data_IF_231159455813
#
_entry.id   IF_231159455813
#
_cell.length_a   1.000
_cell.length_b   1.000
_cell.length_c   1.000
_cell.angle_alpha   90.00
_cell.angle_beta   90.00
_cell.angle_gamma   90.00
#
_symmetry.space_group_name_H-M   'P 1'
#
loop_
_entity.id
_entity.type
_entity.pdbx_description
1 polymer ?
#
# COMPACT_ATOMS: atom_id res chain seq x y z
N UNK A 1 37.66 3.21 -36.04
CA UNK A 1 35.84 2.76 -36.35
C UNK A 1 35.83 1.47 -35.75
N UNK A 2 35.55 1.74 -34.59
CA UNK A 2 34.73 0.29 -33.82
C UNK A 2 33.32 0.31 -33.99
N UNK A 3 33.42 -1.29 -34.69
CA UNK A 3 31.88 -1.56 -35.09
C UNK A 3 31.11 -2.73 -33.81
N UNK A 4 30.40 -1.66 -32.98
CA UNK A 4 29.41 -2.36 -31.98
C UNK A 4 28.60 -3.76 -32.33
N UNK A 5 29.55 -4.74 -32.48
CA UNK A 5 28.61 -5.93 -33.11
C UNK A 5 27.57 -6.47 -31.62
N UNK A 6 26.52 -6.11 -31.75
CA UNK A 6 25.54 -6.63 -30.54
C UNK A 6 25.61 -7.82 -31.25
N UNK A 7 25.67 -9.01 -29.99
CA UNK A 7 25.60 -10.17 -30.58
C UNK A 7 23.80 -10.54 -30.36
N UNK A 8 23.38 -11.89 -31.20
CA UNK A 8 22.12 -11.78 -30.98
C UNK A 8 21.85 -12.85 -29.94
N UNK A 9 20.54 -11.92 -29.33
CA UNK A 9 19.87 -12.34 -28.09
C UNK A 9 19.11 -14.01 -29.32
N UNK A 10 19.78 -14.84 -28.16
CA UNK A 10 18.53 -16.38 -28.24
C UNK A 10 17.26 -15.76 -28.27
N UNK A 11 16.32 -16.70 -29.03
CA UNK A 11 14.65 -15.82 -29.09
C UNK A 11 14.28 -16.27 -27.41
N UNK A 12 14.85 -17.84 -26.71
CA UNK A 12 14.22 -18.16 -25.85
C UNK A 12 14.69 -17.15 -24.67
N UNK A 13 15.71 -16.75 -24.28
CA UNK A 13 16.24 -15.35 -23.94
C UNK A 13 15.58 -14.08 -23.61
N UNK A 14 15.30 -13.83 -25.26
CA UNK A 14 14.28 -12.69 -25.05
C UNK A 14 12.60 -12.98 -24.73
N UNK A 15 12.49 -14.32 -24.86
CA UNK A 15 11.24 -14.61 -24.19
C UNK A 15 10.57 -14.86 -23.25
N UNK A 16 11.67 -15.03 -22.52
CA UNK A 16 11.83 -15.52 -21.21
C UNK A 16 11.70 -13.92 -20.35
N UNK A 17 12.58 -13.28 -21.30
CA UNK A 17 12.83 -11.76 -20.64
C UNK A 17 11.62 -10.61 -20.82
N UNK A 18 10.95 -11.29 -21.46
CA UNK A 18 9.88 -10.30 -21.84
C UNK A 18 8.64 -11.12 -21.39
N UNK A 19 8.46 -12.16 -20.70
CA UNK A 19 7.50 -13.09 -20.06
C UNK A 19 8.08 -13.01 -18.16
N UNK A 20 9.24 -12.67 -17.70
CA UNK A 20 9.65 -12.00 -16.65
C UNK A 20 8.90 -10.47 -16.38
N UNK A 21 9.35 -9.82 -17.71
CA UNK A 21 8.87 -8.18 -17.96
C UNK A 21 7.33 -8.49 -17.50
N UNK A 22 6.82 -9.48 -18.31
CA UNK A 22 5.29 -8.92 -18.10
C UNK A 22 4.16 -9.03 -17.23
N UNK A 23 5.20 -10.45 -16.29
CA UNK A 23 4.75 -10.80 -14.96
C UNK A 23 4.94 -9.90 -14.05
N UNK A 24 6.09 -9.44 -13.86
CA UNK A 24 6.78 -8.60 -13.10
C UNK A 24 6.33 -6.80 -13.38
N UNK A 25 5.93 -6.97 -14.09
CA UNK A 25 4.89 -5.37 -14.96
C UNK A 25 3.71 -5.76 -14.74
N UNK A 26 2.72 -6.45 -14.91
CA UNK A 26 1.42 -6.44 -14.62
C UNK A 26 0.74 -6.97 -13.24
N UNK A 27 1.69 -7.17 -12.42
CA UNK A 27 1.31 -7.62 -10.74
C UNK A 27 2.01 -6.39 -9.92
N UNK A 28 3.21 -5.69 -10.63
CA UNK A 28 3.63 -4.60 -9.70
C UNK A 28 3.33 -3.11 -10.13
N UNK A 29 2.59 -2.89 -11.37
CA UNK A 29 1.51 -1.74 -11.02
C UNK A 29 0.63 -1.65 -10.72
N UNK A 30 -0.46 -3.20 -10.70
CA UNK A 30 -1.90 -2.94 -9.70
C UNK A 30 -2.08 -3.08 -8.71
N UNK A 31 -0.69 -3.40 -7.71
CA UNK A 31 -0.82 -3.21 -6.24
C UNK A 31 0.48 -2.47 -5.61
N UNK A 32 0.79 -1.38 -6.20
CA UNK A 32 1.51 -0.05 -5.91
C UNK A 32 0.80 0.41 -4.68
N UNK A 33 1.60 0.31 -3.60
CA UNK A 33 0.38 1.22 -2.39
C UNK A 33 0.29 3.14 -2.85
N UNK A 34 -0.95 3.48 -2.27
CA UNK A 34 -1.03 4.35 -3.10
C UNK A 34 -1.27 5.38 -1.92
N UNK A 35 -0.24 6.47 -1.82
CA UNK A 35 0.06 7.33 -0.64
C UNK A 35 -0.02 8.45 -1.60
N UNK A 36 -0.81 9.63 -0.65
CA UNK A 36 -0.38 11.37 -1.07
C UNK A 36 0.59 11.74 -0.50
N UNK A 37 1.90 11.77 -1.32
CA UNK A 37 3.52 11.43 -0.96
C UNK A 37 3.34 13.00 -0.61
N UNK A 38 2.75 14.26 -0.62
CA UNK A 38 3.15 15.60 -0.20
C UNK A 38 2.30 15.59 1.65
N UNK A 39 1.25 14.79 1.58
CA UNK A 39 0.98 14.57 3.11
C UNK A 39 1.86 13.97 3.88
N UNK A 40 1.89 12.66 3.19
CA UNK A 40 2.86 11.70 3.98
C UNK A 40 4.39 12.30 4.30
N UNK A 41 4.57 13.19 3.01
CA UNK A 41 5.93 14.02 3.52
C UNK A 41 5.77 14.69 4.79
N UNK A 42 4.69 16.17 4.74
CA UNK A 42 4.17 16.64 5.76
C UNK A 42 4.42 16.53 7.04
N UNK A 43 3.06 15.04 7.16
CA UNK A 43 2.86 14.56 8.42
C UNK A 43 4.46 14.08 9.52
N UNK A 44 5.13 13.35 8.39
CA UNK A 44 6.24 12.88 9.19
C UNK A 44 7.25 14.11 9.47
N UNK A 45 7.71 15.09 8.55
CA UNK A 45 8.20 16.16 7.93
C UNK A 45 8.23 17.42 9.09
N UNK A 46 7.05 17.75 9.53
CA UNK A 46 7.30 18.71 10.21
C UNK A 46 7.13 18.10 12.06
N UNK A 47 7.27 16.88 12.22
CA UNK A 47 7.41 16.40 12.90
C UNK A 47 8.81 16.80 13.63
N UNK A 48 9.37 16.94 15.29
CA UNK A 48 10.59 16.94 15.42
C UNK A 48 11.22 15.73 15.54
N UNK A 49 12.44 15.49 14.81
CA UNK A 49 13.45 14.36 14.59
C UNK A 49 12.67 13.25 15.12
N UNK A 50 12.93 13.16 16.68
CA UNK A 50 12.78 12.24 17.98
C UNK A 50 11.72 11.73 18.04
N UNK A 51 10.73 12.15 17.05
CA UNK A 51 9.46 11.55 17.19
C UNK A 51 9.06 10.75 15.89
N UNK A 52 9.61 11.22 14.85
CA UNK A 52 9.30 10.71 13.39
C UNK A 52 8.93 9.38 13.53
N UNK A 53 10.27 8.72 13.59
CA UNK A 53 10.22 7.31 13.67
C UNK A 53 9.06 6.33 14.85
N UNK A 54 8.68 6.76 15.79
CA UNK A 54 7.62 6.35 16.82
C UNK A 54 6.42 6.79 15.78
N UNK A 55 5.90 7.83 15.50
CA UNK A 55 5.32 8.20 14.97
C UNK A 55 4.63 7.05 13.49
N UNK A 56 5.93 6.70 12.78
CA UNK A 56 5.94 5.94 11.60
C UNK A 56 5.50 4.45 12.19
N UNK A 57 6.21 4.16 13.38
CA UNK A 57 5.75 2.79 13.84
C UNK A 57 4.62 2.35 14.61
N UNK A 58 4.07 3.51 15.24
CA UNK A 58 2.87 4.04 15.75
C UNK A 58 1.48 3.69 14.47
N UNK A 59 2.05 4.49 13.19
CA UNK A 59 0.82 4.06 12.43
C UNK A 59 1.07 2.58 11.46
N UNK A 60 1.94 2.04 11.08
CA UNK A 60 2.33 0.53 11.18
C UNK A 60 1.90 0.09 12.02
N UNK A 61 1.77 -0.17 13.21
CA UNK A 61 0.82 -0.72 14.40
C UNK A 61 -0.41 -0.78 14.28
N UNK A 62 -0.97 0.71 13.96
CA UNK A 62 -2.38 0.94 14.28
C UNK A 62 -2.88 0.04 12.97
N UNK A 63 -2.37 0.61 11.81
CA UNK A 63 -2.59 -0.05 10.22
C UNK A 63 -2.86 -1.42 10.33
N UNK A 64 -1.84 -2.30 10.89
CA UNK A 64 -2.27 -3.81 11.23
C UNK A 64 -3.00 -4.09 11.88
N UNK A 65 -3.31 -3.67 12.69
CA UNK A 65 -4.47 -4.30 14.01
C UNK A 65 -5.94 -3.59 13.39
N UNK A 66 -6.00 -2.44 13.11
CA UNK A 66 -7.04 -1.80 12.73
C UNK A 66 -7.33 -2.85 10.88
N UNK A 67 -6.51 -2.80 10.26
CA UNK A 67 -7.03 -3.95 9.12
C UNK A 67 -7.24 -5.12 9.50
N UNK A 68 -6.87 -5.77 10.49
CA UNK A 68 -6.84 -6.85 11.10
C UNK A 68 -8.49 -6.97 11.50
N UNK A 69 -8.68 -5.94 12.67
CA UNK A 69 -9.90 -6.13 12.88
C UNK A 69 -11.08 -5.77 11.83
N UNK A 70 -10.89 -5.54 10.56
CA UNK A 70 -12.07 -5.14 9.46
C UNK A 70 -12.22 -6.48 9.00
N UNK A 71 -10.93 -7.24 8.75
CA UNK A 71 -11.16 -8.38 7.86
C UNK A 71 -11.63 -9.54 8.97
N UNK A 72 -11.44 -9.65 10.26
CA UNK A 72 -12.30 -10.12 11.19
C UNK A 72 -13.55 -10.07 11.15
N UNK A 73 -14.00 -8.66 11.07
CA UNK A 73 -15.16 -8.45 11.40
C UNK A 73 -16.33 -8.64 10.19
N UNK A 74 -15.40 -8.76 8.27
CA UNK A 74 -16.17 -9.41 7.31
C UNK A 74 -16.30 -10.48 7.93
N UNK A 75 -15.01 -11.34 7.95
CA UNK A 75 -15.08 -12.98 8.22
C UNK A 75 -16.51 -13.43 9.20
N UNK A 76 -16.87 -13.11 9.91
CA UNK A 76 -18.07 -13.15 11.20
C UNK A 76 -18.80 -11.99 11.08
N UNK A 77 -19.07 -11.22 9.74
CA UNK A 77 -19.95 -11.09 9.46
C UNK A 77 -20.91 -9.96 10.87
N UNK A 78 -19.89 -9.79 11.65
CA UNK A 78 -20.10 -8.37 12.42
C UNK A 78 -20.48 -7.22 12.32
N UNK A 79 -21.25 -6.18 11.58
CA UNK A 79 -20.99 -5.38 11.43
C UNK A 79 -20.97 -3.70 12.00
N UNK A 80 -21.50 -4.22 13.07
CA UNK A 80 -20.79 -3.03 14.00
C UNK A 80 -19.18 -2.97 14.80
N UNK A 81 -18.88 -4.16 14.80
CA UNK A 81 -17.35 -4.16 14.86
C UNK A 81 -16.58 -3.78 13.28
N UNK A 82 -17.19 -3.95 12.09
CA UNK A 82 -16.81 -3.90 10.95
C UNK A 82 -16.95 -2.43 10.68
N UNK A 83 -17.84 -1.57 11.11
CA UNK A 83 -18.14 -0.17 10.98
C UNK A 83 -17.11 0.74 12.01
N UNK A 84 -17.00 0.04 13.27
CA UNK A 84 -15.89 0.84 14.49
C UNK A 84 -14.41 0.38 13.33
N UNK A 85 -13.62 -0.97 13.24
CA UNK A 85 -12.62 -0.92 12.64
C UNK A 85 -12.15 0.04 11.68
N UNK A 86 -13.48 -0.42 10.57
CA UNK A 86 -13.19 0.86 9.44
C UNK A 86 -12.78 2.32 9.40
N UNK A 87 -13.72 3.03 10.70
CA UNK A 87 -13.56 4.07 11.03
C UNK A 87 -12.31 4.22 11.02
N UNK A 88 -11.67 3.42 12.41
CA UNK A 88 -9.99 3.81 12.61
C UNK A 88 -9.13 3.67 12.12
N UNK A 89 -9.27 2.91 11.16
CA UNK A 89 -8.70 2.46 9.92
C UNK A 89 -8.41 3.30 9.11
N UNK A 90 -9.99 4.14 8.20
CA UNK A 90 -9.67 5.26 7.84
C UNK A 90 -8.68 6.38 8.14
N UNK A 91 -9.31 6.61 9.57
CA UNK A 91 -8.43 7.75 10.40
C UNK A 91 -6.86 7.74 10.36
N UNK A 92 -6.58 6.47 11.17
CA UNK A 92 -4.92 6.52 10.93
C UNK A 92 -4.45 6.16 9.38
N UNK A 93 -5.24 6.01 7.94
CA UNK A 93 -5.09 5.54 6.81
C UNK A 93 -4.73 6.77 6.29
N UNK A 94 -5.76 8.09 6.71
CA UNK A 94 -5.99 9.55 6.20
C UNK A 94 -4.79 10.31 7.02
N UNK A 95 -4.42 10.08 8.29
CA UNK A 95 -3.43 10.93 8.92
C UNK A 95 -1.83 10.98 7.76
N UNK A 96 -1.65 9.95 7.46
CA UNK A 96 -0.19 9.63 6.90
C UNK A 96 -0.17 9.84 5.21
N UNK A 97 -1.34 9.43 4.63
CA UNK A 97 -1.84 9.83 3.32
C UNK A 97 -1.94 8.24 2.95
N UNK A 98 -2.18 7.24 3.55
CA UNK A 98 -2.52 6.10 3.23
C UNK A 98 -3.73 5.96 2.51
N UNK A 99 -4.14 6.73 0.71
CA UNK A 99 -5.41 6.73 0.37
C UNK A 99 -5.87 5.52 0.19
N UNK A 100 -4.79 4.83 -0.68
CA UNK A 100 -5.34 3.41 -1.17
C UNK A 100 -6.22 2.20 -0.83
N UNK A 101 -5.35 2.40 1.01
CA UNK A 101 -6.21 1.60 1.92
C UNK A 101 -7.63 2.23 2.02
N UNK A 102 -7.99 3.92 2.42
CA UNK A 102 -9.60 4.41 2.12
C UNK A 102 -10.26 3.79 0.85
N UNK A 103 -9.73 3.53 -0.34
CA UNK A 103 -10.88 3.89 -1.36
C UNK A 103 -10.68 2.50 -1.10
N UNK A 104 -9.98 1.52 -1.60
CA UNK A 104 -10.62 -0.32 -1.20
C UNK A 104 -11.50 -0.12 -0.09
N UNK A 105 -11.27 0.26 0.93
CA UNK A 105 -11.86 -0.06 2.12
C UNK A 105 -13.55 0.44 1.91
N UNK A 106 -13.54 1.63 0.99
CA UNK A 106 -14.79 2.49 0.36
C UNK A 106 -15.84 1.66 -0.62
N UNK A 107 -14.76 1.25 -1.66
CA UNK A 107 -15.62 0.05 -2.41
C UNK A 107 -15.86 -0.80 -1.83
N UNK A 108 -15.38 -1.44 -1.11
CA UNK A 108 -16.06 -2.75 -0.50
C UNK A 108 -17.21 -2.59 0.45
N UNK A 109 -17.50 -1.49 1.06
CA UNK A 109 -18.94 -0.77 1.83
C UNK A 109 -20.04 -0.97 0.83
N UNK A 110 -19.41 0.06 -0.32
CA UNK A 110 -20.27 0.56 -1.75
C UNK A 110 -20.78 -1.43 -2.54
N UNK A 111 -19.97 -1.98 -2.17
CA UNK A 111 -20.48 -3.65 -2.99
C UNK A 111 -21.25 -3.92 -1.89
N UNK A 112 -20.63 -4.01 -0.51
CA UNK A 112 -21.52 -5.17 -0.19
C UNK A 112 -23.01 -5.45 -0.03
N UNK A 113 -23.41 -4.34 -0.06
CA UNK A 113 -25.22 -4.53 -0.33
C UNK A 113 -25.51 -5.37 -1.63
N UNK A 114 -24.74 -5.75 -2.62
CA UNK A 114 -25.34 -6.45 -3.52
C UNK A 114 -24.73 -7.46 -4.22
N UNK A 115 -23.89 -7.94 -3.03
CA UNK A 115 -23.62 -9.49 -2.52
C UNK A 115 -22.16 -9.68 -3.48
N UNK A 116 -21.67 -8.36 -4.46
CA UNK A 116 -20.73 -8.13 -5.82
C UNK A 116 -19.12 -7.86 -4.98
N UNK A 117 -18.90 -7.60 -3.19
CA UNK A 117 -17.62 -7.10 -2.90
C UNK A 117 -16.61 -8.31 -2.52
N UNK A 118 -15.38 -8.03 -3.35
CA UNK A 118 -14.53 -8.83 -2.71
C UNK A 118 -13.90 -8.32 -1.51
N UNK A 119 -13.52 -8.84 -0.97
CA UNK A 119 -12.28 -8.13 0.41
C UNK A 119 -10.94 -8.09 0.16
N UNK A 120 -10.81 -8.96 -0.86
CA UNK A 120 -9.46 -9.30 -1.16
C UNK A 120 -8.46 -7.90 -2.13
N UNK A 121 -8.84 -7.06 -2.89
CA UNK A 121 -8.25 -5.82 -3.14
C UNK A 121 -7.61 -4.68 -2.24
N UNK A 122 -8.77 -4.47 -0.57
CA UNK A 122 -8.65 -4.41 0.33
C UNK A 122 -7.08 -4.96 1.32
N UNK A 123 -7.27 -6.26 1.33
CA UNK A 123 -6.53 -6.71 2.12
C UNK A 123 -4.73 -6.76 1.17
N UNK A 124 -4.86 -6.69 -0.48
CA UNK A 124 -3.90 -6.08 -1.11
C UNK A 124 -3.61 -4.96 -0.63
N UNK A 125 -4.61 -4.17 -0.85
CA UNK A 125 -4.00 -2.49 -0.67
C UNK A 125 -3.49 -2.37 0.69
N UNK A 126 -3.65 -2.92 1.70
CA UNK A 126 -3.06 -2.94 3.25
C UNK A 126 -1.56 -3.75 3.23
N UNK A 127 -1.51 -4.77 2.35
CA UNK A 127 -0.17 -5.23 2.26
C UNK A 127 0.54 -4.40 1.86
N UNK A 128 0.19 -3.84 0.50
CA UNK A 128 0.93 -2.84 -0.18
C UNK A 128 1.61 -1.80 0.72
N UNK A 129 0.57 -1.35 1.20
CA UNK A 129 0.92 -0.05 2.23
C UNK A 129 1.78 -0.13 3.26
N UNK A 130 1.97 -1.63 4.03
CA UNK A 130 2.37 -1.94 4.93
C UNK A 130 3.84 -2.04 4.72
N UNK A 131 4.15 -2.50 3.25
CA UNK A 131 5.46 -2.63 2.44
C UNK A 131 5.99 -1.31 2.08
N UNK A 132 5.44 -0.20 2.04
CA UNK A 132 5.82 1.01 1.11
C UNK A 132 6.11 1.69 2.68
N UNK A 133 5.74 2.28 3.18
CA UNK A 133 5.63 2.97 4.06
C UNK A 133 7.01 3.36 5.02
N UNK A 134 7.94 2.17 4.88
CA UNK A 134 9.12 2.41 5.07
C UNK A 134 10.22 2.95 4.34
N UNK A 135 9.96 2.21 3.00
CA UNK A 135 10.67 2.86 1.79
C UNK A 135 10.41 4.18 1.72
N UNK A 136 9.06 4.58 1.32
CA UNK A 136 8.52 5.68 1.19
C UNK A 136 9.00 6.92 2.47
N UNK A 137 8.83 6.62 3.62
CA UNK A 137 9.61 7.35 5.12
C UNK A 137 11.23 7.84 4.68
N UNK A 138 11.88 6.72 4.47
CA UNK A 138 13.43 7.08 3.90
C UNK A 138 13.40 8.01 2.93
N UNK A 139 12.63 7.61 2.10
CA UNK A 139 12.70 8.69 0.59
C UNK A 139 12.41 10.09 0.97
N UNK A 140 11.00 10.24 1.28
CA UNK A 140 10.49 11.70 1.18
C UNK A 140 10.76 12.59 2.94
N UNK A 141 11.27 11.66 4.23
CA UNK A 141 11.65 12.27 4.86
C UNK A 141 13.30 12.62 5.28
N UNK A 142 13.58 14.01 5.57
CA UNK A 142 14.80 13.62 5.65
C UNK A 142 15.32 13.40 6.85
N UNK A 143 16.91 13.23 6.94
CA UNK A 143 17.42 13.00 8.24
C UNK A 143 17.74 14.39 8.37
N UNK A 144 17.54 14.53 9.61
CA UNK A 144 18.22 15.46 10.05
C UNK A 144 20.19 15.24 9.91
N UNK A 145 20.64 16.08 9.47
CA UNK A 145 22.04 16.35 9.83
C UNK A 145 22.52 16.82 11.02
#
# INVERSE_FOLDING_TARGET
MTACLAKPVRKEALETAIRTALISGRDVRKNQARFDHDLFRRTFGDLPAAYRGRMRDAAKKDITKYAGEVLAAVDSGDEKAFSRAAHSLTGVSLNIGATGIVEELALYREGRPRDEASIDPFREAVAACLLEIDDLYDALVPYDQ
#
